data_IF_960846571711
#
_entry.id   IF_960846571711
#
_cell.length_a   1.000
_cell.length_b   1.000
_cell.length_c   1.000
_cell.angle_alpha   90.00
_cell.angle_beta   90.00
_cell.angle_gamma   90.00
#
_symmetry.space_group_name_H-M   'P 1'
#
loop_
_entity.id
_entity.type
_entity.pdbx_description
1 polymer ?
#
# COMPACT_ATOMS: atom_id res chain seq x y z
N UNK A 1 2.42 -8.46 -8.80
CA UNK A 1 1.31 -7.60 -9.18
C UNK A 1 0.43 -7.28 -7.98
N UNK A 2 0.41 -6.01 -7.59
CA UNK A 2 -0.39 -5.57 -6.44
C UNK A 2 -1.58 -4.72 -6.90
N UNK A 3 -2.75 -5.33 -6.94
CA UNK A 3 -3.96 -4.63 -7.37
C UNK A 3 -4.67 -4.00 -6.17
N UNK A 4 -4.28 -2.78 -5.83
CA UNK A 4 -4.89 -2.08 -4.70
C UNK A 4 -5.54 -0.77 -5.16
N UNK A 5 -6.85 -0.82 -5.41
CA UNK A 5 -7.59 0.35 -5.85
C UNK A 5 -7.60 1.43 -4.77
N UNK A 6 -8.49 1.28 -3.79
CA UNK A 6 -8.59 2.24 -2.70
C UNK A 6 -7.85 1.75 -1.46
N UNK A 7 -7.83 0.44 -1.28
CA UNK A 7 -7.15 -0.15 -0.13
C UNK A 7 -5.71 0.32 -0.04
N UNK A 8 -5.18 0.80 -1.16
CA UNK A 8 -3.80 1.28 -1.21
C UNK A 8 -3.53 2.27 -0.07
N UNK A 9 -4.58 2.92 0.41
CA UNK A 9 -4.46 3.88 1.49
C UNK A 9 -4.16 3.17 2.81
N UNK A 10 -4.83 2.04 3.03
CA UNK A 10 -4.64 1.27 4.25
C UNK A 10 -3.32 0.49 4.21
N UNK A 11 -2.64 0.56 3.07
CA UNK A 11 -1.37 -0.15 2.90
C UNK A 11 -0.21 0.84 2.81
N UNK A 12 -0.43 1.94 2.09
CA UNK A 12 0.60 2.96 1.92
C UNK A 12 1.22 3.33 3.26
N UNK A 13 0.46 3.13 4.33
CA UNK A 13 0.92 3.46 5.68
C UNK A 13 1.21 2.18 6.47
N UNK A 14 0.35 1.18 6.29
CA UNK A 14 0.50 -0.09 6.99
C UNK A 14 1.76 -0.82 6.53
N UNK A 15 1.91 -0.96 5.21
CA UNK A 15 3.07 -1.62 4.64
C UNK A 15 4.05 -0.62 4.05
N UNK A 16 3.99 0.62 4.54
CA UNK A 16 4.88 1.67 4.05
C UNK A 16 6.34 1.21 4.07
N UNK A 17 6.65 0.29 4.97
CA UNK A 17 8.01 -0.23 5.09
C UNK A 17 8.43 -0.96 3.82
N UNK A 18 7.44 -1.52 3.11
CA UNK A 18 7.71 -2.24 1.87
C UNK A 18 7.31 -1.40 0.66
N UNK A 19 6.19 -0.69 0.79
CA UNK A 19 5.68 0.15 -0.30
C UNK A 19 6.15 1.60 -0.13
N UNK A 20 7.29 1.77 0.53
CA UNK A 20 7.83 3.10 0.78
C UNK A 20 7.94 3.89 -0.54
N UNK A 21 8.15 3.16 -1.63
CA UNK A 21 8.27 3.79 -2.94
C UNK A 21 7.03 4.64 -3.27
#
# INVERSE_FOLDING_TARGET
RWSITTIHNLFRKLTHRLFRR
#
